data_IF_998443787324
#
_entry.id   IF_998443787324
#
_cell.length_a   1.000
_cell.length_b   1.000
_cell.length_c   1.000
_cell.angle_alpha   90.00
_cell.angle_beta   90.00
_cell.angle_gamma   90.00
#
_symmetry.space_group_name_H-M   'P 1'
#
loop_
_entity.id
_entity.type
_entity.pdbx_description
1 polymer ?
#
# COMPACT_ATOMS: atom_id res chain seq x y z
N UNK A 1 -22.64 -9.04 0.84
CA UNK A 1 -22.07 -7.45 0.78
C UNK A 1 -21.06 -7.82 -0.30
N UNK A 2 -20.56 -6.55 -1.40
CA UNK A 2 -20.00 -6.66 -1.95
C UNK A 2 -18.63 -5.87 -1.61
N UNK A 3 -17.45 -6.59 -1.49
CA UNK A 3 -16.28 -6.17 -0.32
C UNK A 3 -15.09 -5.07 -1.22
N UNK A 4 -16.17 -4.17 -1.45
CA UNK A 4 -14.91 -2.91 -2.25
C UNK A 4 -13.26 -2.52 -1.73
N UNK A 5 -12.78 -2.24 -2.86
CA UNK A 5 -11.42 -2.02 -2.23
C UNK A 5 -11.41 -0.54 -1.49
N UNK A 6 -10.53 -0.67 -0.13
CA UNK A 6 -10.71 0.53 0.59
C UNK A 6 -9.96 1.72 -0.05
N UNK A 7 -10.70 2.64 0.04
CA UNK A 7 -9.62 3.84 -0.93
C UNK A 7 -9.08 3.44 -2.49
N UNK A 8 -9.73 3.09 -2.97
CA UNK A 8 -9.62 2.28 -4.18
C UNK A 8 -10.04 3.92 -5.39
N UNK A 9 -8.99 3.92 -5.84
CA UNK A 9 -8.73 5.18 -7.11
C UNK A 9 -7.89 4.97 -8.22
N UNK A 10 -7.73 5.59 -9.35
CA UNK A 10 -7.19 6.05 -10.16
C UNK A 10 -6.26 7.23 -10.28
N UNK A 11 -4.91 7.43 -9.98
CA UNK A 11 -4.48 8.92 -9.64
C UNK A 11 -3.58 9.18 -11.57
N UNK A 12 -4.00 8.80 -12.18
CA UNK A 12 -4.18 9.42 -13.45
C UNK A 12 -4.87 10.87 -13.47
N UNK A 13 -4.00 11.95 -14.40
CA UNK A 13 -4.57 13.26 -14.56
C UNK A 13 -3.71 14.31 -13.52
N UNK A 14 -2.64 13.83 -12.69
CA UNK A 14 -2.05 14.32 -11.59
C UNK A 14 -0.69 15.40 -12.52
N UNK A 15 -0.87 16.52 -12.44
CA UNK A 15 0.49 16.97 -13.19
C UNK A 15 1.56 17.17 -12.28
N UNK A 16 2.31 16.78 -12.63
CA UNK A 16 3.94 16.44 -12.01
C UNK A 16 4.49 18.18 -13.08
N UNK A 17 6.11 18.37 -12.19
CA UNK A 17 6.64 18.98 -13.19
C UNK A 17 7.39 18.36 -14.82
N UNK A 18 6.78 16.73 -14.59
CA UNK A 18 7.54 16.29 -15.75
C UNK A 18 6.58 15.55 -16.64
N UNK A 19 5.24 16.35 -16.42
CA UNK A 19 4.17 16.39 -17.10
C UNK A 19 2.93 15.47 -16.74
N UNK A 20 2.26 14.73 -17.16
CA UNK A 20 1.14 14.21 -16.79
C UNK A 20 0.84 12.89 -15.94
N UNK A 21 0.61 12.01 -15.14
CA UNK A 21 0.57 10.46 -14.89
C UNK A 21 -0.66 10.29 -15.56
N UNK A 22 -0.59 9.03 -16.84
CA UNK A 22 -1.38 8.19 -17.34
C UNK A 22 -2.62 7.45 -16.78
N UNK A 23 -4.07 8.57 -17.86
CA UNK A 23 -4.90 7.78 -17.08
C UNK A 23 -5.08 6.18 -17.01
N UNK A 24 -5.97 5.78 -16.01
CA UNK A 24 -5.71 4.71 -16.03
C UNK A 24 -4.82 3.85 -16.34
N UNK A 25 -3.59 4.24 -15.65
CA UNK A 25 -1.98 3.43 -15.52
C UNK A 25 -2.18 2.96 -14.37
N UNK A 26 -2.02 4.01 -13.05
CA UNK A 26 -1.85 3.72 -11.99
C UNK A 26 -3.13 3.80 -10.96
N UNK A 27 -3.74 2.60 -10.17
CA UNK A 27 -4.64 2.49 -9.35
C UNK A 27 -3.33 2.84 -7.69
N UNK A 28 -4.28 3.08 -6.69
CA UNK A 28 -4.39 2.68 -5.40
C UNK A 28 -5.50 2.46 -4.52
N UNK A 29 -5.23 1.42 -3.57
CA UNK A 29 -6.16 1.07 -2.78
C UNK A 29 -5.38 0.18 -1.45
N UNK A 30 -6.20 -0.09 -0.57
CA UNK A 30 -5.79 -1.03 1.01
C UNK A 30 -5.59 -2.56 0.19
N UNK A 31 -5.89 -3.26 1.00
CA UNK A 31 -5.52 -4.63 0.77
C UNK A 31 -6.17 -4.98 -0.19
N UNK A 32 -6.62 -6.68 -1.26
CA UNK A 32 -7.23 -7.21 -1.58
C UNK A 32 -7.54 -8.09 -1.26
N UNK A 33 -8.16 -7.98 0.08
CA UNK A 33 -8.48 -9.86 0.79
C UNK A 33 -9.89 -9.96 0.75
N UNK A 34 -10.72 -10.73 0.53
CA UNK A 34 -11.65 -11.05 0.60
C UNK A 34 -12.37 -10.62 -0.19
N UNK A 35 -12.11 -9.95 -1.75
CA UNK A 35 -12.44 -9.52 -3.02
C UNK A 35 -13.64 -10.87 -3.76
N UNK A 36 -14.83 -9.73 -4.04
CA UNK A 36 -15.85 -10.81 -4.58
C UNK A 36 -15.69 -11.40 -5.88
N UNK A 37 -15.28 -12.49 -6.64
CA UNK A 37 -15.14 -12.75 -8.04
C UNK A 37 -15.50 -11.57 -8.95
N UNK A 38 -17.00 -10.73 -8.64
CA UNK A 38 -17.28 -9.48 -9.75
C UNK A 38 -16.04 -8.50 -9.40
N UNK A 39 -15.77 -8.50 -8.21
CA UNK A 39 -14.88 -7.41 -8.27
C UNK A 39 -13.11 -7.66 -9.22
N UNK A 40 -12.88 -8.65 -9.13
CA UNK A 40 -11.65 -9.36 -9.03
C UNK A 40 -12.10 -9.15 -11.11
N UNK A 41 -12.90 -9.44 -11.94
CA UNK A 41 -13.19 -9.78 -12.71
C UNK A 41 -13.11 -8.32 -13.44
N UNK A 42 -14.08 -6.90 -12.07
CA UNK A 42 -13.76 -5.92 -12.85
C UNK A 42 -12.36 -5.49 -12.72
N UNK A 43 -11.49 -5.51 -12.13
CA UNK A 43 -10.05 -5.24 -11.72
C UNK A 43 -9.14 -5.66 -12.82
N UNK A 44 -9.40 -7.08 -13.50
CA UNK A 44 -8.80 -8.09 -14.35
C UNK A 44 -9.35 -7.38 -15.53
N UNK A 45 -10.40 -7.34 -15.95
CA UNK A 45 -10.91 -7.41 -17.49
C UNK A 45 -11.32 -6.23 -17.79
N UNK A 46 -11.80 -5.44 -16.92
CA UNK A 46 -12.15 -3.72 -17.22
C UNK A 46 -11.24 -3.09 -17.27
N UNK A 47 -10.45 -3.17 -16.07
CA UNK A 47 -9.20 -1.85 -15.52
C UNK A 47 -8.14 -2.50 -16.08
N UNK A 48 -7.97 -3.73 -16.57
CA UNK A 48 -6.53 -4.73 -16.71
C UNK A 48 -5.43 -4.84 -16.23
N UNK A 49 -5.77 -4.67 -14.85
CA UNK A 49 -4.99 -4.70 -14.14
C UNK A 49 -4.08 -5.93 -13.30
N UNK A 50 -2.88 -5.98 -14.00
CA UNK A 50 -2.37 -7.07 -13.73
C UNK A 50 -0.81 -7.57 -12.80
N UNK A 51 -0.57 -6.34 -12.29
CA UNK A 51 0.10 -6.32 -11.07
C UNK A 51 -0.14 -5.74 -10.34
N UNK A 52 0.15 -6.09 -8.85
CA UNK A 52 -0.24 -5.92 -7.76
C UNK A 52 1.22 -5.38 -7.11
N UNK A 53 1.42 -3.82 -6.42
CA UNK A 53 2.44 -3.48 -5.54
C UNK A 53 1.49 -3.69 -3.83
N UNK A 54 2.78 -4.71 -3.44
CA UNK A 54 1.64 -4.61 -1.98
C UNK A 54 2.91 -4.32 -0.67
N UNK A 55 2.64 -3.22 -0.31
CA UNK A 55 3.45 -2.48 0.38
C UNK A 55 3.45 -3.01 1.81
N UNK A 56 2.96 -3.48 2.48
CA UNK A 56 2.26 -4.20 3.33
C UNK A 56 3.50 -4.75 4.36
N UNK A 57 3.43 -4.91 5.98
CA UNK A 57 4.48 -5.64 6.61
C UNK A 57 4.04 -7.24 6.22
N UNK A 58 4.14 -7.97 7.06
CA UNK A 58 4.49 -9.94 6.72
C UNK A 58 3.21 -9.65 7.41
N UNK A 59 3.27 -9.03 8.53
CA UNK A 59 1.74 -9.46 10.09
C UNK A 59 0.77 -8.70 9.39
N UNK A 60 0.59 -7.84 8.45
CA UNK A 60 -0.69 -7.28 8.34
C UNK A 60 -0.95 -8.40 6.86
N UNK A 61 0.21 -9.10 6.11
CA UNK A 61 -0.29 -9.93 5.02
C UNK A 61 -0.65 -11.23 5.74
N UNK A 62 -0.41 -11.50 6.52
CA UNK A 62 -0.42 -13.16 7.52
C UNK A 62 -2.12 -13.17 7.77
N UNK A 63 -2.30 -11.59 8.60
CA UNK A 63 -3.73 -11.07 8.79
C UNK A 63 -4.46 -11.05 7.81
N UNK A 64 -4.12 -10.06 6.92
CA UNK A 64 -5.16 -10.14 5.32
C UNK A 64 -4.53 -10.55 4.45
N UNK A 65 -4.78 -11.74 3.73
CA UNK A 65 -3.73 -12.20 2.47
C UNK A 65 -4.66 -11.48 1.10
N UNK A 66 -3.92 -11.25 0.46
CA UNK A 66 -4.77 -10.52 -0.97
C UNK A 66 -5.18 -11.64 -1.12
N UNK A 67 -5.93 -11.47 -2.29
CA UNK A 67 -6.25 -12.87 -3.67
C UNK A 67 -5.34 -13.00 -4.36
N UNK A 68 -5.28 -14.39 -4.35
CA UNK A 68 -4.11 -14.79 -5.21
C UNK A 68 -4.35 -14.78 -6.66
N UNK A 69 -5.73 -15.00 -6.72
CA UNK A 69 -5.80 -15.42 -8.62
C UNK A 69 -5.80 -14.42 -9.68
N UNK A 70 -4.76 -14.52 -10.44
CA UNK A 70 -4.71 -13.89 -11.39
C UNK A 70 -4.13 -12.33 -11.43
N UNK A 71 -3.32 -12.04 -10.65
CA UNK A 71 -2.69 -11.01 -10.49
C UNK A 71 -1.06 -11.33 -9.74
N UNK A 72 -0.13 -11.07 -10.72
CA UNK A 72 1.56 -10.54 -10.14
C UNK A 72 1.64 -9.80 -9.10
N UNK A 73 2.08 -10.76 -7.94
CA UNK A 73 2.30 -9.95 -6.79
C UNK A 73 3.32 -9.42 -6.38
N UNK A 74 4.03 -8.40 -6.18
CA UNK A 74 5.00 -8.14 -5.98
C UNK A 74 5.31 -7.78 -4.10
N UNK A 75 5.61 -8.20 -3.41
CA UNK A 75 5.53 -7.68 -1.69
C UNK A 75 6.92 -7.24 -1.89
N UNK A 76 7.13 -5.81 -1.54
CA UNK A 76 7.49 -4.59 -1.36
C UNK A 76 7.67 -4.14 0.16
N UNK A 77 7.96 -5.03 1.24
CA UNK A 77 7.78 -4.35 2.51
C UNK A 77 8.76 -2.77 2.78
N UNK A 78 7.93 -1.90 2.70
CA UNK A 78 8.39 0.02 2.46
C UNK A 78 8.91 -0.16 4.39
N UNK A 79 8.47 -0.76 5.61
CA UNK A 79 8.46 0.07 6.18
C UNK A 79 9.95 -1.26 7.30
N UNK A 80 9.52 -2.30 6.39
CA UNK A 80 11.10 -3.60 6.65
C UNK A 80 10.04 -4.39 8.04
N UNK A 81 11.45 -5.32 8.83
CA UNK A 81 11.26 -5.53 10.42
C UNK A 81 11.63 -4.25 10.98
N UNK A 82 12.03 -3.23 10.37
CA UNK A 82 12.82 -2.42 11.62
C UNK A 82 11.37 -2.03 12.82
N UNK A 83 11.50 -2.14 13.76
CA UNK A 83 10.64 -1.65 15.17
C UNK A 83 9.95 -0.97 14.33
N UNK A 84 10.08 0.50 13.72
CA UNK A 84 9.32 1.74 13.39
C UNK A 84 8.00 1.50 13.26
N UNK A 85 7.43 0.01 12.84
CA UNK A 85 6.17 -0.90 12.59
C UNK A 85 5.71 -1.93 14.06
N UNK A 86 6.56 -1.84 15.09
CA UNK A 86 5.75 -2.17 16.24
C UNK A 86 4.43 -1.09 16.59
N UNK A 87 4.23 -0.33 15.77
CA UNK A 87 2.83 0.32 15.89
C UNK A 87 2.06 -1.30 15.78
N UNK A 88 2.39 -1.87 16.75
CA UNK A 88 0.62 -2.36 16.71
C UNK A 88 -0.14 -1.43 16.79
N UNK A 89 -1.66 -0.86 15.99
CA UNK A 89 -2.47 -0.09 16.15
C UNK A 89 -2.65 0.18 17.94
N UNK A 90 -2.67 -1.28 18.25
CA UNK A 90 -2.65 -1.04 20.31
C UNK A 90 -1.35 -0.22 20.87
N UNK A 91 -0.54 -0.39 20.44
CA UNK A 91 0.85 -0.01 21.14
C UNK A 91 0.81 1.54 20.74
N UNK A 92 0.30 2.05 19.25
CA UNK A 92 0.35 3.24 19.18
C UNK A 92 -0.55 3.53 19.88
N UNK A 93 -1.93 3.31 19.98
CA UNK A 93 -3.00 3.50 21.06
C UNK A 93 -2.70 3.47 22.36
N UNK A 94 -1.77 2.99 22.76
CA UNK A 94 -1.36 3.09 24.59
C UNK A 94 -0.13 4.23 23.92
N UNK A 95 0.67 4.89 23.34
CA UNK A 95 1.27 5.90 23.37
C UNK A 95 0.13 7.37 22.88
N UNK A 96 -1.14 6.93 22.38
CA UNK A 96 -1.81 8.15 22.08
C UNK A 96 -2.59 8.98 23.32
N UNK A 97 -2.14 8.10 24.52
CA UNK A 97 -2.82 9.00 26.18
C UNK A 97 -2.11 10.13 25.69
N UNK A 98 -0.60 10.40 25.18
CA UNK A 98 0.08 11.28 25.76
C UNK A 98 1.09 11.74 24.59
N UNK A 99 0.81 11.61 23.07
CA UNK A 99 1.36 11.69 22.28
C UNK A 99 0.34 12.48 20.68
N UNK A 100 0.79 13.81 20.39
CA UNK A 100 0.29 14.39 19.37
C UNK A 100 0.31 13.40 18.17
N UNK A 101 -1.09 12.86 17.28
CA UNK A 101 -1.20 11.57 16.44
C UNK A 101 -0.50 12.55 15.23
N UNK A 102 -0.19 13.91 14.89
CA UNK A 102 0.21 14.73 13.98
C UNK A 102 1.92 14.38 13.69
N UNK A 103 2.28 14.89 15.53
CA UNK A 103 3.69 14.60 15.36
C UNK A 103 4.37 12.91 14.81
N UNK A 104 3.70 12.07 15.79
CA UNK A 104 4.19 11.02 15.60
C UNK A 104 3.74 10.36 13.99
N UNK A 105 3.20 10.73 13.04
CA UNK A 105 2.90 10.57 11.75
C UNK A 105 4.12 11.30 10.80
N UNK A 106 4.58 12.51 11.13
CA UNK A 106 5.57 13.42 10.92
C UNK A 106 6.91 12.65 10.71
N UNK A 107 7.26 11.83 12.53
CA UNK A 107 8.11 11.21 12.35
C UNK A 107 8.28 9.76 11.84
N UNK A 108 7.59 9.16 11.72
CA UNK A 108 7.55 8.01 11.11
C UNK A 108 7.46 8.32 9.18
N UNK A 109 7.10 9.63 8.98
CA UNK A 109 7.07 9.87 7.25
C UNK A 109 8.80 9.89 7.14
N UNK A 110 9.42 10.67 8.35
CA UNK A 110 10.85 10.77 7.97
C UNK A 110 11.49 9.91 8.59
N UNK A 111 11.36 9.05 9.26
CA UNK A 111 11.86 7.73 9.53
C UNK A 111 11.85 6.56 7.95
N UNK A 112 10.87 6.76 7.57
CA UNK A 112 10.78 5.79 5.80
C UNK A 112 11.60 6.74 5.31
N UNK A 113 11.66 8.16 4.70
CA UNK A 113 12.42 8.57 3.85
C UNK A 113 14.14 8.52 3.68
N UNK A 114 14.58 8.21 4.87
CA UNK A 114 15.46 8.36 5.60
C UNK A 114 16.13 6.86 5.86
N UNK A 115 15.60 5.65 5.86
CA UNK A 115 15.53 4.14 5.98
C UNK A 115 16.49 3.95 4.24
N UNK A 116 17.36 3.02 4.98
CA UNK A 116 18.17 2.11 3.59
C UNK A 116 17.22 1.18 3.07
N UNK A 117 16.69 0.52 3.61
CA UNK A 117 16.10 -0.55 3.79
C UNK A 117 14.61 0.06 3.05
N UNK A 118 14.19 1.07 3.46
CA UNK A 118 12.52 1.73 2.86
C UNK A 118 13.38 1.87 1.18
N UNK A 119 14.02 3.04 0.56
CA UNK A 119 15.04 3.37 -0.31
C UNK A 119 15.09 2.18 -0.98
N UNK A 120 16.06 1.28 -0.48
CA UNK A 120 16.03 -0.10 -1.71
C UNK A 120 14.44 -0.74 -2.24
N UNK A 121 14.14 -1.17 -1.25
CA UNK A 121 12.00 -1.37 -1.76
C UNK A 121 11.44 -0.29 -2.68
N UNK A 122 11.53 0.99 -2.46
CA UNK A 122 11.57 2.10 -3.30
C UNK A 122 12.20 2.03 -4.69
N UNK A 123 13.20 1.76 -4.75
CA UNK A 123 13.97 1.44 -5.91
C UNK A 123 13.67 0.41 -6.67
N UNK A 124 12.88 -0.81 -6.36
CA UNK A 124 12.51 -1.96 -6.51
C UNK A 124 11.36 -1.41 -7.30
N UNK A 125 10.67 -0.98 -6.61
CA UNK A 125 9.51 -0.41 -7.44
C UNK A 125 8.98 0.38 -8.79
N UNK A 126 10.44 1.19 -8.62
CA UNK A 126 10.89 2.10 -10.10
C UNK A 126 10.99 1.34 -10.93
N UNK A 127 11.35 -0.24 -11.26
CA UNK A 127 12.26 -1.24 -11.62
C UNK A 127 11.10 -2.15 -12.47
N UNK A 128 9.88 -1.99 -11.57
CA UNK A 128 8.91 -2.79 -12.35
C UNK A 128 8.46 -1.97 -13.39
#
# INVERSE_FOLDING_TARGET
>A
MHHKILNFRNIGGIKTEQGTIIDDYFYRGGPLHQLSLETIETLQKELHIKTVIDFRDYHEIERQANHENGFEIHHLNIIGDQQIGRANPSQLMEKQKEADPKEMMIELYRQIINSPHSKAEYTKFFEI
#
